data_IF_883272368454
#
_entry.id   IF_883272368454
#
_cell.length_a   1.000
_cell.length_b   1.000
_cell.length_c   1.000
_cell.angle_alpha   90.00
_cell.angle_beta   90.00
_cell.angle_gamma   90.00
#
_symmetry.space_group_name_H-M   'P 1'
#
loop_
_entity.id
_entity.type
_entity.pdbx_description
1 polymer ?
#
# COMPACT_ATOMS: atom_id res chain seq x y z
N UNK A 1 4.87 20.61 6.30
CA UNK A 1 3.02 20.77 6.85
C UNK A 1 2.33 19.76 5.76
N UNK A 2 1.91 18.83 5.90
CA UNK A 2 1.35 18.14 4.94
C UNK A 2 -0.48 18.49 5.35
N UNK A 3 -0.74 18.98 3.78
CA UNK A 3 -2.26 19.59 4.06
C UNK A 3 -3.05 18.08 3.95
N UNK A 4 -4.37 18.50 4.61
CA UNK A 4 -5.09 17.35 4.77
C UNK A 4 -5.35 17.12 3.75
N UNK A 5 -6.07 15.40 2.77
CA UNK A 5 -6.24 15.35 1.91
C UNK A 5 -7.51 15.43 2.12
N UNK A 6 -8.74 15.91 2.87
CA UNK A 6 -10.13 16.60 2.76
C UNK A 6 -9.63 18.16 2.52
N UNK A 7 -8.94 18.75 2.79
CA UNK A 7 -8.64 19.98 2.78
C UNK A 7 -8.11 20.42 0.96
N UNK A 8 -7.58 19.39 0.60
CA UNK A 8 -7.13 19.24 -1.55
C UNK A 8 -8.26 18.93 -1.47
N UNK A 9 -9.32 18.00 -1.65
CA UNK A 9 -10.29 17.51 -1.82
C UNK A 9 -11.58 18.85 -1.75
N UNK A 10 -11.18 19.01 -0.64
CA UNK A 10 -12.52 21.08 -1.06
C UNK A 10 -11.94 21.86 -2.01
N UNK A 11 -10.45 21.83 -1.62
CA UNK A 11 -10.30 23.22 -2.53
C UNK A 11 -10.34 22.78 -4.22
N UNK A 12 -10.15 21.04 -4.89
CA UNK A 12 -9.86 21.03 -5.64
C UNK A 12 -11.36 20.90 -6.33
N UNK A 13 -12.56 20.50 -5.84
CA UNK A 13 -13.88 20.33 -6.10
C UNK A 13 -14.97 21.59 -5.95
N UNK A 14 -14.22 22.46 -5.30
CA UNK A 14 -14.69 24.05 -5.12
C UNK A 14 -15.96 23.34 -4.25
N UNK A 15 -15.49 22.55 -3.08
CA UNK A 15 -16.77 22.30 -1.65
C UNK A 15 -16.69 22.80 -0.38
N UNK A 16 -16.67 22.91 0.34
CA UNK A 16 -16.91 23.58 2.22
C UNK A 16 -16.14 21.76 2.24
N UNK A 17 -15.51 21.90 3.79
CA UNK A 17 -14.39 20.71 3.88
C UNK A 17 -15.22 19.65 4.62
N UNK A 18 -16.52 20.05 5.19
CA UNK A 18 -17.26 18.88 5.42
C UNK A 18 -18.03 18.27 4.04
N UNK A 19 -18.54 18.91 3.37
CA UNK A 19 -18.76 18.01 1.97
C UNK A 19 -17.88 17.55 1.44
N UNK A 20 -16.75 17.99 1.34
CA UNK A 20 -15.53 17.12 0.58
C UNK A 20 -15.60 15.72 1.47
N UNK A 21 -15.63 16.13 2.73
CA UNK A 21 -15.66 14.51 3.49
C UNK A 21 -16.65 13.79 3.45
N UNK A 22 -17.85 13.78 3.57
CA UNK A 22 -18.81 13.28 2.93
C UNK A 22 -19.06 12.90 1.81
N UNK A 23 -18.63 13.79 1.36
CA UNK A 23 -18.03 12.85 -0.72
C UNK A 23 -17.06 11.55 -0.68
N UNK A 24 -16.12 12.18 -0.05
CA UNK A 24 -14.91 10.90 0.53
C UNK A 24 -15.72 9.42 0.94
N UNK A 25 -16.12 9.82 2.37
CA UNK A 25 -17.21 9.07 3.01
C UNK A 25 -18.01 8.23 2.34
N UNK A 26 -18.67 8.78 0.90
CA UNK A 26 -19.59 8.19 0.28
C UNK A 26 -19.05 7.24 -0.73
N UNK A 27 -17.59 7.93 -1.32
CA UNK A 27 -17.12 7.25 -2.52
C UNK A 27 -16.43 5.88 -1.97
N UNK A 28 -15.84 5.69 -0.37
CA UNK A 28 -15.53 4.41 0.54
C UNK A 28 -17.11 3.81 0.74
N UNK A 29 -17.87 4.29 0.78
CA UNK A 29 -19.10 3.38 1.14
C UNK A 29 -19.39 2.54 -0.21
N UNK A 30 -19.61 3.10 -1.40
CA UNK A 30 -19.59 2.33 -2.73
C UNK A 30 -18.68 1.52 -3.00
N UNK A 31 -17.44 1.83 -2.84
CA UNK A 31 -16.57 0.52 -2.84
C UNK A 31 -16.69 -0.32 -1.91
N UNK A 32 -17.16 -0.43 -0.81
CA UNK A 32 -17.13 -1.40 0.32
C UNK A 32 -18.26 -2.38 -0.17
N UNK A 33 -19.65 -1.72 -0.85
CA UNK A 33 -20.79 -2.30 -1.13
C UNK A 33 -20.50 -3.34 -2.73
N UNK A 34 -19.67 -2.57 -3.32
CA UNK A 34 -19.20 -3.31 -4.72
C UNK A 34 -18.44 -4.43 -4.34
N UNK A 35 -17.49 -4.42 -3.22
CA UNK A 35 -16.75 -5.66 -2.71
C UNK A 35 -17.78 -6.68 -1.98
N UNK A 36 -18.42 -6.44 -1.50
CA UNK A 36 -19.73 -7.02 -0.70
C UNK A 36 -20.42 -8.09 -1.56
N UNK A 37 -21.13 -7.36 -2.53
CA UNK A 37 -21.83 -7.66 -3.85
C UNK A 37 -20.56 -8.87 -4.96
N UNK A 38 -19.98 -8.13 -5.48
CA UNK A 38 -19.34 -8.64 -6.43
C UNK A 38 -17.62 -9.28 -5.95
N UNK A 39 -17.39 -9.57 -5.12
CA UNK A 39 -16.08 -9.34 -4.32
C UNK A 39 -14.69 -9.01 -5.37
N UNK A 40 -15.23 -7.64 -5.70
CA UNK A 40 -14.41 -7.04 -6.83
C UNK A 40 -14.36 -5.85 -6.52
N UNK A 41 -14.11 -4.62 -6.57
CA UNK A 41 -14.47 -3.28 -6.86
C UNK A 41 -13.21 -2.16 -7.66
N UNK A 42 -13.44 -1.64 -8.76
CA UNK A 42 -11.82 -0.93 -8.86
C UNK A 42 -12.61 0.62 -9.31
N UNK A 43 -11.30 0.93 -8.66
CA UNK A 43 -10.90 2.51 -8.43
C UNK A 43 -9.89 2.99 -9.79
N UNK A 44 -11.04 3.96 -10.83
CA UNK A 44 -9.88 3.84 -11.91
C UNK A 44 -8.56 5.37 -11.33
N UNK A 45 -7.44 4.93 -12.17
CA UNK A 45 -6.34 5.63 -11.53
C UNK A 45 -5.85 5.63 -10.68
N UNK A 46 -5.99 4.23 -9.81
CA UNK A 46 -5.39 3.86 -8.08
C UNK A 46 -5.53 2.62 -8.12
N UNK A 47 -6.38 1.53 -8.97
CA UNK A 47 -6.31 0.44 -8.94
C UNK A 47 -8.00 -0.55 -8.36
N UNK A 48 -7.10 -1.96 -8.39
CA UNK A 48 -8.66 -2.51 -7.67
C UNK A 48 -8.73 -3.58 -6.63
N UNK A 49 -9.16 -3.16 -5.91
CA UNK A 49 -9.61 -4.35 -4.46
C UNK A 49 -10.59 -5.77 -4.92
N UNK A 50 -9.82 -6.87 -4.23
CA UNK A 50 -10.06 -7.99 -4.20
C UNK A 50 -10.76 -8.67 -2.82
N UNK A 51 -11.93 -9.25 -2.80
CA UNK A 51 -11.98 -9.88 -1.49
C UNK A 51 -11.89 -11.56 -1.82
N UNK A 52 -10.66 -11.89 -1.33
CA UNK A 52 -9.91 -13.41 -1.12
C UNK A 52 -10.42 -14.10 0.25
N UNK A 53 -10.40 -15.78 0.18
CA UNK A 53 -10.27 -16.41 1.68
C UNK A 53 -9.18 -15.48 2.52
N UNK A 54 -8.09 -14.82 2.48
CA UNK A 54 -6.99 -14.25 3.11
C UNK A 54 -7.54 -12.82 3.42
N UNK A 55 -8.58 -12.24 3.01
CA UNK A 55 -9.10 -11.11 2.91
C UNK A 55 -8.86 -9.99 1.72
N UNK A 56 -8.85 -8.88 2.43
CA UNK A 56 -8.83 -7.74 1.07
C UNK A 56 -7.37 -7.53 0.72
N UNK A 57 -7.68 -7.83 -0.47
CA UNK A 57 -6.14 -7.22 -1.50
C UNK A 57 -6.34 -6.06 -2.59
N UNK A 58 -5.51 -5.45 -2.58
CA UNK A 58 -5.44 -4.08 -3.28
C UNK A 58 -3.78 -4.24 -4.33
N UNK A 59 -4.36 -4.59 -5.39
CA UNK A 59 -3.74 -4.15 -6.71
C UNK A 59 -3.67 -2.98 -7.62
N UNK A 60 -2.69 -2.18 -7.43
CA UNK A 60 -2.49 -0.61 -7.63
C UNK A 60 -2.61 -0.50 -9.53
N UNK A 61 -3.19 0.45 -9.40
CA UNK A 61 -3.20 0.62 -11.56
C UNK A 61 -1.78 1.25 -11.49
N UNK A 62 -1.25 0.59 -13.36
CA UNK A 62 0.43 1.35 -13.53
C UNK A 62 0.79 2.72 -13.48
N UNK A 63 -0.57 3.10 -13.41
CA UNK A 63 -0.94 4.69 -13.10
C UNK A 63 -0.63 5.28 -12.17
N UNK A 64 -1.06 4.79 -11.18
CA UNK A 64 -0.64 5.24 -9.52
C UNK A 64 0.92 4.36 -8.98
N UNK A 65 1.00 3.51 -9.94
CA UNK A 65 2.51 3.16 -9.25
C UNK A 65 3.54 3.70 -9.78
N UNK A 66 3.31 4.42 -11.15
CA UNK A 66 4.31 5.61 -11.81
C UNK A 66 4.24 6.75 -11.04
N UNK A 67 3.16 7.53 -10.76
CA UNK A 67 2.81 8.27 -10.06
C UNK A 67 3.83 8.66 -8.59
N UNK A 68 3.71 7.42 -7.96
CA UNK A 68 4.19 7.44 -6.73
C UNK A 68 5.64 7.07 -6.55
N UNK A 69 6.27 6.49 -7.76
CA UNK A 69 7.76 6.33 -8.05
C UNK A 69 7.65 7.22 -8.81
N UNK A 70 7.25 8.71 -9.66
CA UNK A 70 8.27 9.29 -10.24
C UNK A 70 9.32 10.28 -9.71
N UNK A 71 9.89 10.11 -8.37
CA UNK A 71 10.86 10.38 -8.00
C UNK A 71 12.24 9.44 -7.88
N UNK A 72 11.82 8.10 -8.70
CA UNK A 72 12.83 7.30 -8.62
C UNK A 72 12.27 7.09 -10.49
N UNK A 73 11.57 7.89 -11.38
CA UNK A 73 11.41 7.35 -12.86
C UNK A 73 13.19 7.01 -13.10
N UNK A 74 13.78 6.49 -13.63
CA UNK A 74 14.90 5.39 -14.18
C UNK A 74 15.58 4.95 -13.17
N UNK A 75 15.11 4.00 -12.11
CA UNK A 75 15.69 3.52 -11.11
C UNK A 75 14.73 2.04 -11.41
N UNK A 76 15.48 0.79 -12.01
CA UNK A 76 14.76 -0.31 -11.79
C UNK A 76 14.10 -0.95 -10.20
N UNK A 77 12.60 -0.92 -10.58
CA UNK A 77 11.99 -1.09 -9.10
C UNK A 77 12.93 -2.34 -8.82
N UNK A 78 13.27 -2.54 -7.62
CA UNK A 78 13.66 -3.45 -6.52
C UNK A 78 12.44 -3.98 -6.09
N UNK A 79 12.00 -5.43 -6.27
CA UNK A 79 11.00 -5.83 -5.90
C UNK A 79 11.26 -6.50 -4.14
N UNK A 80 10.84 -6.05 -3.61
CA UNK A 80 11.21 -5.91 -1.78
C UNK A 80 9.84 -7.49 -1.81
N UNK A 81 10.72 -8.53 -1.64
CA UNK A 81 9.29 -9.49 -1.82
C UNK A 81 8.90 -9.48 -0.17
N UNK A 82 7.10 -9.34 0.07
CA UNK A 82 6.60 -9.57 0.94
C UNK A 82 7.97 -10.37 1.94
N UNK A 83 7.59 -10.01 3.16
CA UNK A 83 8.17 -10.02 4.51
C UNK A 83 7.44 -11.49 4.76
N UNK A 84 6.87 -12.33 3.79
CA UNK A 84 6.05 -13.71 4.90
C UNK A 84 7.84 -14.45 4.44
N UNK A 85 8.29 -15.37 4.86
CA UNK A 85 9.82 -16.19 5.33
C UNK A 85 11.24 -15.77 5.02
N UNK A 86 11.62 -14.56 5.58
CA UNK A 86 12.85 -15.37 5.92
C UNK A 86 12.75 -15.17 7.37
N UNK A 87 13.07 -16.42 7.75
CA UNK A 87 13.42 -17.31 8.78
C UNK A 87 14.98 -17.41 8.74
N UNK A 88 15.53 -16.13 9.71
CA UNK A 88 16.90 -15.81 10.39
C UNK A 88 17.10 -16.71 10.75
N UNK A 89 17.48 -17.73 10.58
CA UNK A 89 18.52 -19.14 11.57
C UNK A 89 19.51 -18.37 12.19
N UNK A 90 18.88 -17.63 12.87
CA UNK A 90 20.34 -17.65 14.05
C UNK A 90 21.64 -18.42 13.84
N UNK A 91 22.59 -18.28 12.90
CA UNK A 91 23.71 -19.13 12.95
C UNK A 91 24.87 -18.48 14.07
N UNK A 92 24.56 -19.28 15.59
CA UNK A 92 25.49 -19.97 16.47
C UNK A 92 26.70 -19.70 15.56
N UNK A 93 27.50 -18.41 16.23
CA UNK A 93 29.17 -18.09 15.40
C UNK A 93 30.01 -19.36 16.22
N UNK A 94 29.90 -20.54 15.85
CA UNK A 94 31.21 -21.62 16.57
C UNK A 94 32.45 -20.59 17.18
N UNK A 95 32.85 -20.23 18.17
CA UNK A 95 34.08 -19.58 18.30
C UNK A 95 35.39 -20.26 18.16
N UNK A 96 36.33 -19.65 17.45
CA UNK A 96 37.39 -20.26 17.42
C UNK A 96 37.98 -21.28 18.39
N UNK A 97 38.42 -22.53 18.56
CA UNK A 97 38.95 -23.61 19.61
C UNK A 97 40.50 -22.48 20.22
N UNK A 98 40.82 -22.52 21.35
CA UNK A 98 41.19 -22.02 22.02
C UNK A 98 43.02 -22.23 21.56
N UNK A 99 44.08 -21.37 21.67
CA UNK A 99 45.21 -21.87 21.26
C UNK A 99 45.89 -22.48 22.55
N UNK A 100 46.37 -23.82 22.52
CA UNK A 100 46.99 -25.32 23.29
C UNK A 100 47.99 -23.54 24.04
N UNK A 101 48.31 -24.03 25.15
CA UNK A 101 49.48 -24.21 26.30
C UNK A 101 50.08 -24.82 26.05
N UNK A 102 51.63 -24.26 25.37
CA UNK A 102 52.70 -24.96 25.92
C UNK A 102 53.27 -25.08 27.14
#
# INVERSE_FOLDING_TARGET
MATSLIDQLARRLDLEPEEARDALSHLIAQVREQLDTQGNASVPGLGRFRTGPDGLTFEPDPALALAVNQRYAGLKPVTVGSASSTSFRKQEVVAPPAPTPE
#
